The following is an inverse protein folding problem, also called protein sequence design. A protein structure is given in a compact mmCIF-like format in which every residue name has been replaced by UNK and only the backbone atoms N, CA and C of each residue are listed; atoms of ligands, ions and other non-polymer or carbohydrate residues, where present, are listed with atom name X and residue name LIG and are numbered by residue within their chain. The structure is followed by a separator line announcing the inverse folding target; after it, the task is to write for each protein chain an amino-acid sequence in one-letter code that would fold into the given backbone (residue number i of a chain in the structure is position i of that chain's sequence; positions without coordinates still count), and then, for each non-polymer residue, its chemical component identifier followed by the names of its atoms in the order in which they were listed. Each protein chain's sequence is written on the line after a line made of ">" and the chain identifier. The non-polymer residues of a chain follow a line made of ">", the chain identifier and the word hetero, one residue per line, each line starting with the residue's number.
data_IF_003732424671
#
_entry.id   IF_003732424671
#
_cell.length_a   1.000
_cell.length_b   1.000
_cell.length_c   1.000
_cell.angle_alpha   90.00
_cell.angle_beta   90.00
_cell.angle_gamma   90.00
#
_symmetry.space_group_name_H-M   'P 1'
#
loop_
_entity.id
_entity.type
_entity.pdbx_description
1 polymer ?
2 polymer ?
3 polymer ?
4 non-polymer ?
5 water ?
#
loop_
_entity_poly.entity_id
_entity_poly.type
_entity_poly.pdbx_seq_one_letter_code
_entity_poly.pdbx_strand_id
1 'polydeoxyribonucleotide' '(DG)(DC)(DG)(DA)(DT)(DC)(DG)(DC)' ?
2 'polydeoxyribonucleotide' '(DG)(DC)(DG)(DA)(DT)(DC)' ?
#
# COMPACT_ATOMS: atom_id res chain seq x y z
N UNK C 1 15.35 -5.61 0.84
CA UNK C 1 14.51 -4.40 0.77
C UNK C 1 13.14 -4.75 1.37
N UNK C 2 12.63 -3.87 2.17
CA UNK C 2 11.34 -4.05 2.86
C UNK C 2 10.32 -3.05 2.38
N UNK C 3 9.20 -3.59 1.85
CA UNK C 3 8.09 -2.84 1.27
C UNK C 3 6.80 -3.14 2.05
N UNK C 4 6.00 -2.10 2.26
CA UNK C 4 4.71 -2.21 2.98
C UNK C 4 3.65 -1.30 2.39
N UNK C 5 2.41 -1.71 2.67
CA UNK C 5 1.21 -0.94 2.25
C UNK C 5 0.47 -0.73 3.60
N UNK C 6 0.19 0.53 3.87
CA UNK C 6 -0.47 0.83 5.15
C UNK C 6 -1.61 1.82 5.00
N UNK C 7 -2.78 1.33 5.36
CA UNK C 7 -3.99 2.18 5.39
C UNK C 7 -3.92 2.80 6.80
N UNK C 8 -3.69 4.10 6.86
CA UNK C 8 -3.67 4.79 8.17
C UNK C 8 -5.01 5.54 8.19
N UNK C 9 -5.94 5.04 8.96
CA UNK C 9 -7.29 5.59 9.05
C UNK C 9 -7.24 7.13 9.15
N UNK C 10 -7.87 7.74 8.16
CA UNK C 10 -7.95 9.20 8.06
C UNK C 10 -6.64 9.88 8.38
N UNK C 11 -5.61 9.58 7.62
CA UNK C 11 -4.30 10.23 7.87
C UNK C 11 -4.54 11.73 7.56
N UNK C 12 -4.28 12.56 8.54
CA UNK C 12 -4.53 14.02 8.35
C UNK C 12 -3.90 14.83 9.46
N UNK C 13 -4.22 16.13 9.45
CA UNK C 13 -3.66 17.08 10.43
C UNK C 13 -3.92 16.71 11.86
N UNK C 14 -5.12 16.25 12.19
CA UNK C 14 -5.45 15.86 13.58
C UNK C 14 -4.54 14.77 14.13
N UNK C 15 -4.39 13.68 13.40
CA UNK C 15 -3.53 12.56 13.83
C UNK C 15 -2.08 12.95 13.87
N UNK C 16 -1.57 13.70 12.89
CA UNK C 16 -0.18 14.14 12.83
C UNK C 16 0.20 15.20 13.84
N UNK C 17 -0.77 15.87 14.41
CA UNK C 17 -0.62 16.88 15.44
C UNK C 17 -0.59 16.28 16.83
N UNK C 18 -0.94 15.03 16.99
CA UNK C 18 -0.88 14.32 18.30
C UNK C 18 0.52 13.72 18.30
N UNK C 19 1.36 14.17 19.23
CA UNK C 19 2.76 13.73 19.33
C UNK C 19 2.92 12.27 19.64
N UNK C 20 2.03 11.70 20.44
CA UNK C 20 2.07 10.28 20.76
C UNK C 20 1.77 9.46 19.50
N UNK C 21 0.72 9.82 18.78
CA UNK C 21 0.28 9.20 17.55
C UNK C 21 1.34 9.30 16.48
N UNK C 22 1.85 10.50 16.29
CA UNK C 22 2.93 10.76 15.33
C UNK C 22 4.11 9.84 15.54
N UNK C 23 4.56 9.70 16.78
CA UNK C 23 5.68 8.86 17.17
C UNK C 23 5.49 7.40 16.77
N UNK C 24 4.32 6.85 16.96
CA UNK C 24 4.03 5.46 16.55
C UNK C 24 4.00 5.29 15.04
N UNK C 25 3.47 6.30 14.34
CA UNK C 25 3.45 6.27 12.86
C UNK C 25 4.88 6.29 12.35
N UNK C 26 5.69 7.18 12.93
CA UNK C 26 7.11 7.31 12.55
C UNK C 26 7.85 5.99 12.77
N UNK C 27 7.63 5.37 13.91
CA UNK C 27 8.24 4.08 14.27
C UNK C 27 7.94 3.02 13.24
N UNK C 28 6.66 2.90 12.91
CA UNK C 28 6.17 1.96 11.87
C UNK C 28 6.82 2.25 10.54
N UNK C 29 6.75 3.50 10.07
CA UNK C 29 7.31 3.92 8.79
C UNK C 29 8.77 3.62 8.65
N UNK C 30 9.60 3.81 9.67
CA UNK C 30 11.01 3.56 9.71
C UNK C 30 11.43 2.13 9.51
N UNK C 31 10.53 1.15 9.63
CA UNK C 31 10.83 -0.25 9.39
C UNK C 31 11.10 -0.51 7.91
N UNK C 32 10.52 0.32 7.02
CA UNK C 32 10.51 0.10 5.59
C UNK C 32 11.33 0.97 4.69
N UNK C 33 11.65 0.40 3.53
CA UNK C 33 12.44 1.08 2.46
C UNK C 33 11.48 1.82 1.57
N UNK C 34 10.31 1.19 1.35
CA UNK C 34 9.21 1.73 0.55
C UNK C 34 7.90 1.45 1.33
N UNK C 35 7.12 2.52 1.50
CA UNK C 35 5.82 2.36 2.16
C UNK C 35 4.73 3.19 1.50
N UNK C 36 3.68 2.49 1.09
CA UNK C 36 2.48 3.12 0.54
C UNK C 36 1.56 3.42 1.75
N UNK C 37 1.20 4.67 1.90
CA UNK C 37 0.28 5.17 2.90
C UNK C 37 -0.99 5.63 2.14
N UNK C 38 -2.09 5.04 2.64
CA UNK C 38 -3.42 5.30 2.06
C UNK C 38 -4.26 6.06 3.08
N UNK C 39 -5.33 6.64 2.58
CA UNK C 39 -6.30 7.42 3.34
C UNK C 39 -5.74 8.76 3.79
N UNK C 40 -4.88 9.31 2.95
CA UNK C 40 -4.27 10.64 3.22
C UNK C 40 -5.34 11.69 2.82
N UNK C 41 -5.88 12.29 3.86
CA UNK C 41 -6.94 13.34 3.74
C UNK C 41 -6.26 14.62 4.25
N UNK C 42 -5.50 15.18 3.32
CA UNK C 42 -4.59 16.32 3.56
C UNK C 42 -4.48 17.13 2.25
N UNK C 43 -5.51 17.97 2.07
CA UNK C 43 -5.60 18.77 0.83
C UNK C 43 -4.42 19.70 0.64
N UNK C 44 -3.88 20.25 1.70
CA UNK C 44 -2.73 21.15 1.65
C UNK C 44 -1.41 20.55 1.98
N UNK C 45 -1.34 19.24 2.26
CA UNK C 45 -0.10 18.54 2.52
C UNK C 45 0.65 18.96 3.76
N UNK C 46 -0.11 19.39 4.74
CA UNK C 46 0.41 19.83 6.04
C UNK C 46 0.77 18.60 6.88
N UNK C 47 -0.06 17.58 6.81
CA UNK C 47 0.20 16.33 7.59
C UNK C 47 1.41 15.61 7.00
N UNK C 48 1.44 15.55 5.68
CA UNK C 48 2.57 14.94 4.95
C UNK C 48 3.86 15.70 5.26
N UNK C 49 3.82 17.00 5.37
CA UNK C 49 4.98 17.84 5.68
C UNK C 49 5.55 17.51 7.05
N UNK C 50 4.66 17.42 8.02
CA UNK C 50 4.97 17.09 9.42
C UNK C 50 5.62 15.72 9.56
N UNK C 51 5.11 14.74 8.79
CA UNK C 51 5.61 13.38 8.79
C UNK C 51 7.03 13.29 8.30
N UNK C 52 7.26 13.98 7.17
CA UNK C 52 8.60 13.99 6.55
C UNK C 52 9.59 14.66 7.45
N UNK C 53 9.18 15.73 8.10
CA UNK C 53 10.01 16.47 9.06
C UNK C 53 10.51 15.54 10.16
N UNK C 54 9.63 14.74 10.71
CA UNK C 54 9.99 13.76 11.73
C UNK C 54 10.98 12.78 11.14
N UNK C 55 10.64 12.24 9.96
CA UNK C 55 11.46 11.23 9.35
C UNK C 55 12.84 11.74 8.95
N UNK C 56 12.89 13.04 8.65
CA UNK C 56 14.14 13.65 8.15
C UNK C 56 14.84 14.53 9.15
N UNK C 57 14.62 14.30 10.43
CA UNK C 57 15.26 15.11 11.47
C UNK C 57 16.78 15.00 11.55
N UNK C 58 17.39 13.91 11.25
CA UNK C 58 18.83 13.71 11.35
C UNK C 58 19.60 13.81 10.03
N UNK C 59 18.94 13.45 8.97
CA UNK C 59 19.47 13.50 7.59
C UNK C 59 18.27 14.01 6.81
N UNK C 60 18.48 15.07 6.04
CA UNK C 60 17.43 15.67 5.23
C UNK C 60 16.84 14.81 4.13
N UNK C 61 17.54 13.80 3.67
CA UNK C 61 17.19 12.87 2.63
C UNK C 61 17.00 11.45 3.15
N UNK C 62 16.54 11.29 4.39
CA UNK C 62 16.29 9.94 4.94
C UNK C 62 15.18 9.29 4.08
N UNK C 63 14.09 10.05 3.95
CA UNK C 63 12.96 9.66 3.13
C UNK C 63 12.60 10.78 2.16
N UNK C 64 12.12 10.31 1.01
CA UNK C 64 11.58 11.16 -0.04
C UNK C 64 10.14 10.63 -0.28
N UNK C 65 9.40 11.29 -1.15
CA UNK C 65 8.03 10.82 -1.41
C UNK C 65 7.53 11.25 -2.78
N UNK C 66 6.44 10.55 -3.12
CA UNK C 66 5.67 10.81 -4.36
C UNK C 66 4.22 10.81 -3.81
N UNK C 67 3.43 11.78 -4.20
CA UNK C 67 2.04 11.88 -3.75
C UNK C 67 1.13 12.13 -4.97
N UNK C 68 0.00 11.44 -4.93
CA UNK C 68 -1.02 11.59 -6.02
C UNK C 68 -1.83 12.85 -5.63
N UNK C 69 -2.73 13.22 -6.50
CA UNK C 69 -3.69 14.32 -6.20
C UNK C 69 -4.82 13.66 -5.40
N UNK C 70 -5.63 14.49 -4.79
CA UNK C 70 -6.81 14.01 -4.01
C UNK C 70 -7.73 13.34 -5.01
N UNK C 71 -8.04 12.06 -4.78
CA UNK C 71 -8.86 11.24 -5.64
C UNK C 71 -10.19 10.87 -5.02
N UNK C 72 -11.23 10.93 -5.85
CA UNK C 72 -12.60 10.60 -5.48
C UNK C 72 -13.59 11.32 -6.40
N UNK C 73 -14.68 10.66 -6.69
CA UNK C 73 -15.79 11.13 -7.52
C UNK C 73 -16.48 12.35 -6.95
N UNK C 74 -16.65 12.43 -5.63
CA UNK C 74 -17.35 13.53 -4.95
C UNK C 74 -16.42 14.29 -4.01
N UNK C 75 -16.95 14.76 -2.89
CA UNK C 75 -16.22 15.56 -1.92
C UNK C 75 -15.23 14.81 -1.04
N UNK C 76 -15.43 13.50 -0.91
CA UNK C 76 -14.57 12.62 -0.14
C UNK C 76 -13.42 12.19 -1.06
N UNK C 77 -12.24 12.69 -0.72
CA UNK C 77 -11.01 12.45 -1.48
C UNK C 77 -9.89 11.95 -0.55
N UNK C 78 -9.03 11.16 -1.12
CA UNK C 78 -7.87 10.58 -0.49
C UNK C 78 -6.70 10.62 -1.49
N UNK C 79 -5.52 10.80 -0.97
CA UNK C 79 -4.30 10.72 -1.81
C UNK C 79 -3.61 9.36 -1.49
N UNK C 80 -2.80 8.95 -2.42
CA UNK C 80 -1.93 7.79 -2.27
C UNK C 80 -0.55 8.47 -2.00
N UNK C 81 0.14 8.04 -0.97
CA UNK C 81 1.47 8.62 -0.66
C UNK C 81 2.51 7.50 -0.64
N UNK C 82 3.58 7.65 -1.39
CA UNK C 82 4.67 6.63 -1.36
C UNK C 82 5.87 7.27 -0.65
N UNK C 83 6.33 6.66 0.40
CA UNK C 83 7.53 7.10 1.14
C UNK C 83 8.62 6.09 0.73
N UNK C 84 9.80 6.60 0.42
CA UNK C 84 10.93 5.76 0.04
C UNK C 84 12.26 6.39 0.52
N UNK C 85 13.20 5.48 0.75
CA UNK C 85 14.58 5.82 1.19
C UNK C 85 15.38 5.94 -0.10
N UNK C 86 15.80 7.17 -0.41
CA UNK C 86 16.51 7.50 -1.64
C UNK C 86 17.84 6.88 -1.86
N UNK C 87 18.50 6.39 -0.86
CA UNK C 87 19.76 5.67 -0.89
C UNK C 87 19.53 4.22 -1.30
N UNK C 88 18.30 3.72 -1.17
CA UNK C 88 17.96 2.34 -1.51
C UNK C 88 17.35 2.15 -2.88
N UNK C 89 16.44 3.04 -3.27
CA UNK C 89 15.72 3.00 -4.53
C UNK C 89 15.55 4.44 -5.03
N UNK C 90 15.22 4.52 -6.33
CA UNK C 90 14.93 5.80 -6.99
C UNK C 90 13.61 5.65 -7.75
N UNK C 91 12.98 6.79 -7.98
CA UNK C 91 11.74 6.84 -8.78
C UNK C 91 12.18 7.19 -10.24
N UNK C 92 11.80 6.30 -11.13
CA UNK C 92 12.12 6.48 -12.57
C UNK C 92 10.99 7.20 -13.27
N UNK C 93 9.78 6.85 -12.83
CA UNK C 93 8.58 7.46 -13.42
C UNK C 93 7.37 7.10 -12.56
N UNK C 94 6.33 7.87 -12.79
CA UNK C 94 5.06 7.70 -12.09
C UNK C 94 3.93 7.96 -13.08
N UNK C 95 2.77 7.39 -12.76
CA UNK C 95 1.61 7.69 -13.62
C UNK C 95 0.32 7.42 -12.87
N UNK C 96 -0.64 8.23 -13.23
CA UNK C 96 -2.00 8.19 -12.68
C UNK C 96 -2.88 7.51 -13.71
N UNK C 97 -3.27 6.27 -13.42
CA UNK C 97 -4.17 5.53 -14.35
C UNK C 97 -5.49 6.29 -14.36
N UNK C 98 -6.10 6.53 -15.49
CA UNK C 98 -7.40 7.26 -15.43
C UNK C 98 -8.32 6.64 -16.47
N UNK C 99 -9.51 6.29 -15.97
CA UNK C 99 -10.50 5.70 -16.91
C UNK C 99 -11.87 6.35 -16.66
N UNK C 107 -15.18 4.62 -15.87
CA UNK C 107 -14.65 5.02 -14.56
C UNK C 107 -14.89 3.88 -13.56
N UNK C 108 -13.97 2.95 -13.68
CA UNK C 108 -13.78 1.71 -13.00
C UNK C 108 -13.47 1.84 -11.52
N UNK C 109 -12.81 2.93 -11.12
CA UNK C 109 -12.37 3.16 -9.76
C UNK C 109 -12.83 4.44 -9.10
N UNK C 110 -13.05 4.34 -7.78
CA UNK C 110 -13.37 5.50 -6.93
C UNK C 110 -12.07 6.31 -6.76
N UNK C 111 -10.97 5.61 -6.56
CA UNK C 111 -9.63 6.16 -6.38
C UNK C 111 -8.66 5.54 -7.38
N UNK C 112 -8.64 6.10 -8.57
CA UNK C 112 -7.83 5.63 -9.67
C UNK C 112 -6.42 5.37 -9.19
N UNK C 113 -5.94 4.15 -9.44
CA UNK C 113 -4.63 3.72 -9.07
C UNK C 113 -3.46 4.61 -9.52
N UNK C 114 -2.59 4.84 -8.53
CA UNK C 114 -1.33 5.58 -8.73
C UNK C 114 -0.29 4.51 -8.97
N UNK C 115 0.59 4.70 -9.93
CA UNK C 115 1.61 3.76 -10.36
C UNK C 115 2.99 4.41 -10.32
N UNK C 116 3.92 3.76 -9.61
CA UNK C 116 5.30 4.28 -9.50
C UNK C 116 6.25 3.21 -10.03
N UNK C 117 7.16 3.65 -10.90
CA UNK C 117 8.23 2.79 -11.43
C UNK C 117 9.50 3.11 -10.60
N UNK C 118 10.06 2.09 -10.00
CA UNK C 118 11.21 2.16 -9.12
C UNK C 118 12.42 1.45 -9.75
N UNK C 119 13.55 1.99 -9.33
CA UNK C 119 14.87 1.41 -9.69
C UNK C 119 15.39 0.85 -8.35
N UNK C 120 15.92 -0.35 -8.30
CA UNK C 120 16.41 -0.94 -7.06
C UNK C 120 17.75 -1.65 -7.32
N UNK C 121 18.83 -1.02 -6.81
CA UNK C 121 20.18 -1.48 -6.95
C UNK C 121 20.49 -2.73 -6.14
N UNK C 122 20.02 -2.80 -4.91
CA UNK C 122 20.31 -3.92 -4.01
C UNK C 122 19.56 -5.19 -4.17
N UNK C 123 18.71 -5.42 -5.16
CA UNK C 123 17.93 -6.67 -5.25
C UNK C 123 18.01 -7.34 -6.61
N UNK C 124 17.58 -8.58 -6.73
CA UNK C 124 17.56 -9.34 -8.01
C UNK C 124 16.83 -8.55 -9.09
N UNK C 125 15.58 -8.14 -8.76
CA UNK C 125 14.84 -7.31 -9.71
C UNK C 125 15.50 -5.89 -9.51
N UNK C 126 15.76 -5.30 -10.62
CA UNK C 126 16.38 -3.98 -10.71
C UNK C 126 15.38 -2.89 -11.03
N UNK C 127 14.31 -3.28 -11.68
CA UNK C 127 13.26 -2.27 -12.03
C UNK C 127 11.88 -2.89 -11.87
N UNK C 128 10.97 -2.20 -11.22
CA UNK C 128 9.60 -2.70 -10.97
C UNK C 128 8.67 -1.55 -10.66
N UNK C 129 7.37 -1.83 -10.91
CA UNK C 129 6.31 -0.88 -10.64
C UNK C 129 5.45 -1.40 -9.48
N UNK C 130 4.87 -0.46 -8.79
CA UNK C 130 3.95 -0.67 -7.71
C UNK C 130 2.65 0.07 -8.11
N UNK C 131 1.58 -0.65 -8.08
CA UNK C 131 0.24 -0.13 -8.35
C UNK C 131 -0.45 -0.09 -6.96
N UNK C 132 -0.95 1.09 -6.62
CA UNK C 132 -1.62 1.30 -5.34
C UNK C 132 -3.12 1.31 -5.56
N UNK C 133 -3.87 0.68 -4.67
CA UNK C 133 -5.31 0.72 -4.68
C UNK C 133 -5.90 0.61 -3.27
N UNK C 134 -6.71 1.59 -2.91
CA UNK C 134 -7.52 1.63 -1.72
C UNK C 134 -8.94 1.56 -2.37
N UNK C 135 -9.42 0.32 -2.48
CA UNK C 135 -10.71 0.13 -3.19
C UNK C 135 -11.87 0.68 -2.39
N UNK C 136 -12.98 0.86 -3.10
CA UNK C 136 -14.24 1.34 -2.46
C UNK C 136 -14.84 0.06 -1.87
N UNK C 137 -15.12 0.04 -0.57
CA UNK C 137 -15.69 -1.14 0.09
C UNK C 137 -16.87 -1.72 -0.66
N UNK C 138 -17.78 -0.89 -1.10
CA UNK C 138 -18.96 -1.15 -1.85
C UNK C 138 -18.80 -1.72 -3.24
N UNK C 139 -17.66 -1.50 -3.87
CA UNK C 139 -17.44 -1.94 -5.26
C UNK C 139 -16.13 -2.68 -5.35
N UNK C 140 -15.85 -3.41 -4.27
CA UNK C 140 -14.61 -4.15 -4.10
C UNK C 140 -14.37 -5.17 -5.17
N UNK C 141 -15.35 -5.99 -5.47
CA UNK C 141 -15.18 -7.03 -6.51
C UNK C 141 -14.78 -6.51 -7.88
N UNK C 142 -15.54 -5.53 -8.36
CA UNK C 142 -15.34 -4.91 -9.68
C UNK C 142 -13.99 -4.22 -9.73
N UNK C 143 -13.65 -3.49 -8.66
CA UNK C 143 -12.35 -2.79 -8.65
C UNK C 143 -11.16 -3.70 -8.65
N UNK C 144 -11.17 -4.77 -7.86
CA UNK C 144 -10.06 -5.74 -7.81
C UNK C 144 -9.95 -6.38 -9.18
N UNK C 145 -11.11 -6.72 -9.75
CA UNK C 145 -11.18 -7.28 -11.10
C UNK C 145 -10.60 -6.27 -12.12
N UNK C 146 -10.87 -4.98 -11.95
CA UNK C 146 -10.34 -3.94 -12.84
C UNK C 146 -8.84 -3.79 -12.80
N UNK C 147 -8.18 -4.12 -11.67
CA UNK C 147 -6.73 -4.10 -11.54
C UNK C 147 -5.99 -4.95 -12.56
N UNK C 148 -6.63 -6.02 -13.04
CA UNK C 148 -6.11 -6.88 -14.09
C UNK C 148 -5.85 -6.03 -15.34
N UNK C 149 -6.77 -5.17 -15.70
CA UNK C 149 -6.64 -4.25 -16.85
C UNK C 149 -5.54 -3.22 -16.63
N UNK C 150 -5.39 -2.74 -15.42
CA UNK C 150 -4.31 -1.78 -15.03
C UNK C 150 -2.97 -2.44 -15.25
N UNK C 151 -2.82 -3.70 -14.82
CA UNK C 151 -1.63 -4.49 -15.01
C UNK C 151 -1.26 -4.54 -16.51
N UNK C 152 -2.23 -4.84 -17.37
CA UNK C 152 -2.04 -4.89 -18.82
C UNK C 152 -1.57 -3.52 -19.34
N UNK C 153 -2.17 -2.47 -18.83
CA UNK C 153 -1.86 -1.09 -19.14
C UNK C 153 -0.39 -0.78 -18.87
N UNK C 154 0.01 -1.01 -17.61
CA UNK C 154 1.38 -0.80 -17.14
C UNK C 154 2.37 -1.56 -18.00
N UNK C 155 2.02 -2.82 -18.20
CA UNK C 155 2.81 -3.71 -19.06
C UNK C 155 3.06 -3.10 -20.43
N UNK C 156 2.04 -2.59 -21.12
CA UNK C 156 2.20 -1.95 -22.43
C UNK C 156 2.94 -0.61 -22.34
N UNK C 157 2.59 0.21 -21.37
CA UNK C 157 3.17 1.53 -21.20
C UNK C 157 4.69 1.43 -21.06
N UNK C 158 5.14 0.67 -20.08
CA UNK C 158 6.56 0.56 -19.80
C UNK C 158 7.26 -0.66 -20.21
N UNK C 159 6.63 -1.63 -20.86
CA UNK C 159 7.27 -2.90 -21.25
C UNK C 159 7.85 -3.62 -20.03
N UNK C 160 7.13 -3.55 -18.91
CA UNK C 160 7.56 -4.14 -17.64
C UNK C 160 6.56 -5.17 -17.18
N UNK C 161 7.03 -6.33 -16.85
CA UNK C 161 6.19 -7.43 -16.35
C UNK C 161 6.26 -7.48 -14.81
N UNK C 162 7.28 -6.92 -14.23
CA UNK C 162 7.53 -6.97 -12.74
C UNK C 162 6.76 -5.88 -12.04
N UNK C 163 5.56 -6.23 -11.59
CA UNK C 163 4.56 -5.36 -10.99
C UNK C 163 3.99 -5.97 -9.68
N UNK C 164 3.98 -5.12 -8.68
CA UNK C 164 3.47 -5.36 -7.35
C UNK C 164 2.16 -4.55 -7.24
N UNK C 165 1.07 -5.24 -6.96
CA UNK C 165 -0.25 -4.58 -6.78
C UNK C 165 -0.52 -4.63 -5.28
N UNK C 166 -0.79 -3.46 -4.72
CA UNK C 166 -0.90 -3.44 -3.21
C UNK C 166 -1.86 -2.40 -2.68
N UNK C 167 -2.35 -2.68 -1.46
CA UNK C 167 -3.22 -1.77 -0.75
C UNK C 167 -4.31 -2.51 0.00
N UNK C 168 -5.23 -1.71 0.47
CA UNK C 168 -6.44 -2.07 1.18
C UNK C 168 -7.52 -2.27 0.08
N UNK C 169 -7.61 -3.54 -0.27
CA UNK C 169 -8.54 -3.98 -1.31
C UNK C 169 -9.90 -4.25 -0.74
N UNK C 170 -10.09 -4.29 0.57
CA UNK C 170 -11.35 -4.68 1.22
C UNK C 170 -11.69 -6.11 0.78
N UNK C 171 -10.69 -6.94 0.55
CA UNK C 171 -10.73 -8.23 -0.08
C UNK C 171 -11.09 -9.37 0.78
N UNK C 172 -12.12 -9.22 1.59
CA UNK C 172 -12.55 -10.33 2.46
C UNK C 172 -13.87 -9.93 3.13
N UNK C 173 -14.29 -10.85 3.98
CA UNK C 173 -15.46 -10.69 4.82
C UNK C 173 -16.68 -10.23 4.06
N UNK C 174 -17.37 -9.19 4.48
CA UNK C 174 -18.60 -8.83 3.72
C UNK C 174 -18.42 -8.19 2.39
N UNK C 175 -17.26 -7.64 2.06
CA UNK C 175 -16.99 -6.93 0.81
C UNK C 175 -16.68 -7.79 -0.36
N UNK C 176 -15.97 -8.88 -0.16
CA UNK C 176 -15.64 -9.87 -1.19
C UNK C 176 -15.95 -11.27 -0.57
N UNK C 177 -17.03 -11.85 -1.00
CA UNK C 177 -17.42 -13.19 -0.47
C UNK C 177 -16.79 -14.30 -1.29
N UNK C 178 -16.83 -15.52 -0.77
CA UNK C 178 -16.23 -16.70 -1.38
C UNK C 178 -16.69 -17.00 -2.78
N UNK C 179 -17.97 -16.83 -3.06
CA UNK C 179 -18.56 -17.05 -4.38
C UNK C 179 -18.22 -15.96 -5.40
N UNK C 180 -17.62 -14.87 -5.04
CA UNK C 180 -17.24 -13.80 -5.95
C UNK C 180 -15.84 -13.93 -6.52
N UNK C 181 -14.97 -14.68 -5.84
CA UNK C 181 -13.60 -14.87 -6.25
C UNK C 181 -13.42 -15.28 -7.67
N UNK C 182 -14.24 -16.18 -8.21
CA UNK C 182 -14.15 -16.70 -9.55
C UNK C 182 -14.35 -15.70 -10.66
N UNK C 183 -14.96 -14.58 -10.36
CA UNK C 183 -15.19 -13.49 -11.28
C UNK C 183 -14.06 -12.47 -11.24
N UNK C 184 -13.10 -12.64 -10.33
CA UNK C 184 -11.94 -11.72 -10.24
C UNK C 184 -10.73 -12.25 -10.99
N UNK C 185 -10.40 -11.62 -12.11
CA UNK C 185 -9.29 -12.00 -12.97
C UNK C 185 -7.93 -11.86 -12.34
N UNK C 186 -7.74 -10.92 -11.44
CA UNK C 186 -6.48 -10.75 -10.71
C UNK C 186 -6.19 -11.95 -9.82
N UNK C 187 -7.22 -12.60 -9.31
CA UNK C 187 -7.21 -13.77 -8.50
C UNK C 187 -7.11 -15.04 -9.28
N UNK C 188 -7.90 -15.23 -10.32
CA UNK C 188 -7.88 -16.51 -11.09
C UNK C 188 -6.71 -16.67 -11.99
N UNK C 189 -6.21 -15.59 -12.57
CA UNK C 189 -5.09 -15.62 -13.49
C UNK C 189 -3.85 -16.17 -12.82
N UNK C 190 -3.17 -17.07 -13.53
CA UNK C 190 -1.93 -17.67 -13.03
C UNK C 190 -0.73 -16.73 -13.13
N UNK C 191 -0.88 -15.56 -13.69
CA UNK C 191 0.14 -14.52 -13.82
C UNK C 191 0.51 -13.91 -12.47
N UNK C 192 -0.40 -13.91 -11.53
CA UNK C 192 -0.24 -13.27 -10.24
C UNK C 192 -0.09 -14.24 -9.09
N UNK C 193 0.71 -13.80 -8.12
CA UNK C 193 0.90 -14.52 -6.87
C UNK C 193 0.35 -13.65 -5.72
N UNK C 194 -0.59 -14.17 -4.98
CA UNK C 194 -1.19 -13.47 -3.82
C UNK C 194 -0.33 -13.84 -2.59
N UNK C 195 0.46 -12.90 -2.11
CA UNK C 195 1.36 -13.09 -0.97
C UNK C 195 0.67 -13.12 0.36
N UNK C 196 -0.37 -12.27 0.52
CA UNK C 196 -1.17 -12.25 1.75
C UNK C 196 -2.40 -13.15 1.40
N UNK C 197 -2.50 -14.22 2.15
CA UNK C 197 -3.59 -15.20 1.98
C UNK C 197 -4.87 -14.77 2.59
N UNK C 198 -5.97 -15.45 2.23
CA UNK C 198 -7.30 -15.20 2.76
C UNK C 198 -7.37 -15.46 4.27
N UNK C 199 -6.48 -16.24 4.83
CA UNK C 199 -6.44 -16.57 6.24
C UNK C 199 -5.74 -15.53 7.08
N UNK C 200 -5.06 -14.55 6.50
CA UNK C 200 -4.39 -13.49 7.26
C UNK C 200 -5.41 -12.54 7.87
N UNK C 201 -5.00 -11.93 8.97
CA UNK C 201 -5.87 -10.91 9.63
C UNK C 201 -5.09 -9.58 9.51
N UNK C 202 -5.63 -8.65 8.74
CA UNK C 202 -4.97 -7.35 8.53
C UNK C 202 -5.65 -6.21 9.25
N UNK C 203 -6.62 -6.49 10.11
CA UNK C 203 -7.34 -5.46 10.87
C UNK C 203 -6.91 -5.48 12.34
N UNK C 204 -6.87 -4.27 12.89
CA UNK C 204 -6.56 -4.01 14.29
C UNK C 204 -7.83 -4.14 15.13
N UNK C 205 -8.98 -4.15 14.50
CA UNK C 205 -10.29 -4.32 15.14
C UNK C 205 -10.55 -5.78 15.49
N UNK C 206 -11.76 -6.03 15.97
CA UNK C 206 -12.22 -7.38 16.36
C UNK C 206 -12.48 -8.30 15.19
N UNK C 207 -12.72 -7.81 14.01
CA UNK C 207 -12.95 -8.65 12.83
C UNK C 207 -11.67 -9.44 12.50
N UNK C 208 -11.81 -10.47 11.72
CA UNK C 208 -10.70 -11.32 11.26
C UNK C 208 -10.85 -11.38 9.72
N UNK C 209 -10.25 -10.39 9.08
CA UNK C 209 -10.38 -10.18 7.62
C UNK C 209 -9.06 -9.87 6.93
N UNK C 210 -8.94 -10.39 5.73
CA UNK C 210 -7.74 -10.17 4.89
C UNK C 210 -8.04 -9.09 3.86
N UNK C 211 -8.29 -7.89 4.31
CA UNK C 211 -8.60 -6.71 3.55
C UNK C 211 -7.40 -6.25 2.74
N UNK C 212 -6.27 -6.12 3.40
CA UNK C 212 -5.03 -5.63 2.81
C UNK C 212 -4.28 -6.76 2.14
N UNK C 213 -3.90 -6.53 0.88
CA UNK C 213 -3.24 -7.55 0.05
C UNK C 213 -1.98 -7.07 -0.64
N UNK C 214 -1.13 -8.05 -0.96
CA UNK C 214 0.09 -7.84 -1.74
C UNK C 214 0.07 -8.90 -2.88
N UNK C 215 -0.01 -8.38 -4.11
CA UNK C 215 -0.07 -9.25 -5.31
C UNK C 215 1.13 -8.92 -6.20
N UNK C 216 1.85 -9.95 -6.61
CA UNK C 216 3.01 -9.85 -7.47
C UNK C 216 2.92 -10.63 -8.78
N UNK C 217 3.34 -9.94 -9.83
CA UNK C 217 3.43 -10.47 -11.19
C UNK C 217 4.90 -10.28 -11.65
N UNK C 218 5.29 -11.14 -12.56
CA UNK C 218 6.61 -11.14 -13.15
C UNK C 218 7.55 -12.11 -12.47
N UNK C 219 8.24 -12.88 -13.31
CA UNK C 219 9.22 -13.87 -12.91
C UNK C 219 10.34 -13.36 -12.04
N UNK C 220 10.94 -12.23 -12.43
CA UNK C 220 12.07 -11.65 -11.67
C UNK C 220 11.60 -11.21 -10.28
N UNK C 221 10.51 -10.44 -10.24
CA UNK C 221 9.93 -10.00 -8.98
C UNK C 221 9.49 -11.16 -8.11
N UNK C 222 8.81 -12.11 -8.69
CA UNK C 222 8.37 -13.33 -7.94
C UNK C 222 9.53 -14.08 -7.31
N UNK C 223 10.66 -14.20 -7.99
CA UNK C 223 11.85 -14.89 -7.47
C UNK C 223 12.65 -14.06 -6.48
N UNK C 224 12.45 -12.75 -6.44
CA UNK C 224 13.10 -11.85 -5.50
C UNK C 224 12.46 -11.88 -4.11
N UNK C 225 11.21 -12.33 -4.03
CA UNK C 225 10.47 -12.41 -2.79
C UNK C 225 11.10 -13.44 -1.86
N UNK C 226 11.33 -13.04 -0.61
CA UNK C 226 11.85 -13.94 0.44
C UNK C 226 10.64 -14.75 0.95
N UNK C 227 10.79 -16.05 0.83
CA UNK C 227 9.72 -17.00 1.22
C UNK C 227 9.40 -16.82 2.67
N UNK C 228 8.10 -16.65 2.87
CA UNK C 228 7.52 -16.42 4.19
C UNK C 228 7.65 -15.06 4.79
N UNK C 229 8.16 -14.06 4.09
CA UNK C 229 8.34 -12.70 4.59
C UNK C 229 7.06 -11.87 4.53
N UNK C 230 6.14 -12.23 3.66
CA UNK C 230 4.89 -11.50 3.47
C UNK C 230 3.88 -11.79 4.58
N UNK C 231 3.50 -10.72 5.26
CA UNK C 231 2.53 -10.81 6.34
C UNK C 231 2.15 -9.42 6.84
N UNK C 232 1.04 -9.41 7.59
CA UNK C 232 0.57 -8.22 8.28
C UNK C 232 1.54 -8.00 9.48
N UNK C 233 1.75 -6.75 9.78
CA UNK C 233 2.61 -6.34 10.93
C UNK C 233 1.65 -5.90 12.03
N UNK C 234 1.56 -6.77 13.04
CA UNK C 234 0.67 -6.47 14.19
C UNK C 234 1.44 -5.53 15.10
N UNK C 235 1.14 -4.23 14.96
CA UNK C 235 1.82 -3.22 15.78
C UNK C 235 1.32 -3.21 17.22
N UNK C 236 0.09 -3.67 17.43
CA UNK C 236 -0.47 -3.73 18.79
C UNK C 236 0.38 -4.69 19.64
N UNK C 237 0.58 -5.91 19.14
CA UNK C 237 1.40 -6.93 19.75
C UNK C 237 2.87 -6.53 19.80
N UNK C 238 3.42 -5.95 18.75
CA UNK C 238 4.83 -5.55 18.72
C UNK C 238 5.19 -4.53 19.79
N UNK C 239 4.37 -3.51 19.95
CA UNK C 239 4.65 -2.38 20.82
C UNK C 239 3.99 -2.39 22.17
N UNK C 240 3.27 -3.45 22.52
CA UNK C 240 2.58 -3.58 23.77
C UNK C 240 1.53 -2.54 24.04
N UNK C 241 0.71 -2.28 23.02
CA UNK C 241 -0.33 -1.26 23.11
C UNK C 241 -1.65 -1.92 23.56
N UNK C 242 -2.49 -1.05 24.03
CA UNK C 242 -3.88 -1.48 24.39
C UNK C 242 -4.62 -1.47 23.04
N UNK C 243 -5.80 -2.07 22.99
CA UNK C 243 -6.61 -2.08 21.76
C UNK C 243 -7.00 -0.64 21.38
N UNK C 244 -7.34 0.16 22.41
CA UNK C 244 -7.71 1.55 22.23
C UNK C 244 -6.59 2.37 21.63
N UNK C 245 -5.36 2.19 22.10
CA UNK C 245 -4.22 2.87 21.55
C UNK C 245 -3.97 2.38 20.11
N UNK C 246 -4.07 1.09 19.86
CA UNK C 246 -3.87 0.52 18.53
C UNK C 246 -4.88 1.09 17.55
N UNK C 247 -6.17 1.16 17.91
CA UNK C 247 -7.20 1.72 17.05
C UNK C 247 -7.04 3.19 16.79
N UNK C 248 -6.46 3.92 17.73
CA UNK C 248 -6.15 5.35 17.58
C UNK C 248 -5.13 5.55 16.47
N UNK C 249 -4.21 4.63 16.26
CA UNK C 249 -3.24 4.69 15.16
C UNK C 249 -3.93 4.34 13.82
N UNK C 250 -4.56 3.17 13.80
CA UNK C 250 -5.32 2.70 12.62
C UNK C 250 -6.14 1.46 12.95
N UNK C 251 -7.13 1.25 12.09
CA UNK C 251 -8.01 0.08 12.13
C UNK C 251 -7.45 -1.08 11.29
N UNK C 252 -6.39 -0.82 10.57
CA UNK C 252 -5.68 -1.78 9.74
C UNK C 252 -4.21 -1.88 10.16
N UNK C 253 -3.67 -3.07 9.92
CA UNK C 253 -2.22 -3.28 10.10
C UNK C 253 -1.62 -3.14 8.68
N UNK C 254 -0.36 -2.73 8.69
CA UNK C 254 0.39 -2.70 7.42
C UNK C 254 0.59 -4.15 6.97
N UNK C 255 0.71 -4.36 5.68
CA UNK C 255 1.05 -5.71 5.14
C UNK C 255 2.47 -5.45 4.54
N UNK C 256 3.36 -6.36 4.75
CA UNK C 256 4.74 -6.13 4.26
C UNK C 256 5.32 -7.34 3.61
N UNK C 257 6.39 -7.12 2.85
CA UNK C 257 7.12 -8.18 2.17
C UNK C 257 8.59 -7.72 2.10
N UNK C 258 9.45 -8.71 2.02
CA UNK C 258 10.90 -8.51 1.86
C UNK C 258 11.36 -9.04 0.49
N UNK C 259 12.19 -8.24 -0.15
CA UNK C 259 12.78 -8.62 -1.45
C UNK C 259 14.31 -8.73 -1.23
N UNK C 260 14.88 -9.64 -2.00
CA UNK C 260 16.32 -9.94 -1.98
C UNK C 260 16.95 -9.87 -3.39
X LIG D 1 -3.55 11.44 21.49
X LIG D 1 -4.26 12.42 22.43
X LIG D 1 -4.53 11.58 23.73
X LIG D 1 -5.06 10.20 23.55
X LIG D 1 -4.76 9.51 22.27
X LIG D 1 -5.39 8.19 21.88
X LIG D 1 -2.92 14.11 23.73
X LIG D 1 -3.53 15.41 24.14
X LIG D 1 -3.31 13.46 22.68
X LIG D 1 -5.67 12.11 24.42
X LIG D 1 -6.19 9.75 24.23
X LIG D 1 -4.62 10.45 21.17
X LIG D 1 -6.62 8.40 21.20
X LIG D 1 -1.73 14.34 24.03
#
# INVERSE_FOLDING_TARGET
>C
LKIAAFNIRTFGETKMSNATLASYIVRIVRRYDIVLIQEVRDSHLVAVGKLLDYLNQDDPNTYHYVVSEPLGRNSYKERYLFLFRPNKVSVLDTYQYDDGCESCGNDSFSREPAVVKFSSHSTKVKEFAIVALHSAPSDAVAEINSLYDVYLDVQQKWHLNDVMLMGDFNADCSYVTSSQWSSIRLRTSSTFQWLIPDSADTTATSTNCAYDRIVVAGSLLQSSVVPGSAAPFDFQAAYGLSNEMALAISDHYPVEVTLT
>D hetero
1 NAG C1 C2 C3 C4 C5 C6 C7 C8 N2 O3 O4 O5 O6 O7
#
